data_IF_676052964704
#
_entry.id   IF_676052964704
#
_cell.length_a   1.000
_cell.length_b   1.000
_cell.length_c   1.000
_cell.angle_alpha   90.00
_cell.angle_beta   90.00
_cell.angle_gamma   90.00
#
_symmetry.space_group_name_H-M   'P 1'
#
loop_
_entity.id
_entity.type
_entity.pdbx_description
1 polymer ?
#
# COMPACT_ATOMS: atom_id res chain seq x y z
N UNK A 1 9.04 11.70 15.28
CA UNK A 1 9.46 10.44 14.79
C UNK A 1 8.39 10.30 13.87
N UNK A 2 8.35 9.36 13.39
CA UNK A 2 6.98 8.74 12.55
C UNK A 2 6.60 7.72 13.30
N UNK A 3 5.06 7.86 13.62
CA UNK A 3 4.12 6.88 14.11
C UNK A 3 4.59 5.81 13.77
N UNK A 4 4.36 5.53 12.40
CA UNK A 4 4.52 4.14 12.00
C UNK A 4 6.15 3.10 12.52
N UNK A 5 7.25 4.08 12.10
CA UNK A 5 8.36 3.44 12.69
C UNK A 5 8.37 3.27 14.38
N UNK A 6 7.70 4.34 15.16
CA UNK A 6 7.60 3.78 16.73
C UNK A 6 6.67 2.42 17.10
N UNK A 7 5.57 2.03 15.79
CA UNK A 7 5.35 1.04 16.45
C UNK A 7 5.36 -0.37 16.34
N UNK A 8 6.75 -0.18 14.73
CA UNK A 8 7.25 -1.32 14.22
C UNK A 8 8.59 -1.38 14.96
N UNK A 9 9.31 -0.77 15.37
CA UNK A 9 10.58 -0.72 16.25
C UNK A 9 10.68 -2.06 17.42
N UNK A 10 9.93 -2.54 18.31
CA UNK A 10 10.05 -3.43 18.89
C UNK A 10 9.67 -5.07 18.37
N UNK A 11 9.03 -5.05 17.09
CA UNK A 11 9.05 -6.13 16.10
C UNK A 11 10.22 -6.35 15.41
N UNK A 12 11.05 -5.66 15.62
CA UNK A 12 12.38 -6.08 14.76
C UNK A 12 13.02 -7.37 15.28
N UNK A 13 13.33 -7.64 16.51
CA UNK A 13 13.70 -8.28 17.48
C UNK A 13 13.21 -9.61 17.69
N UNK A 14 12.07 -9.79 17.35
CA UNK A 14 10.42 -10.46 16.96
C UNK A 14 10.66 -11.22 15.73
N UNK A 15 11.24 -10.58 15.14
CA UNK A 15 10.59 -11.72 13.27
C UNK A 15 10.97 -13.09 13.51
N UNK A 16 10.37 -13.60 13.16
CA UNK A 16 10.12 -15.19 13.17
C UNK A 16 10.36 -15.98 11.98
N UNK A 17 9.72 -14.92 10.59
CA UNK A 17 9.64 -15.67 9.19
C UNK A 17 10.60 -14.89 8.36
N UNK A 18 10.74 -13.73 8.90
CA UNK A 18 11.48 -13.01 7.98
C UNK A 18 12.82 -12.22 8.53
N UNK A 19 13.66 -12.04 7.68
CA UNK A 19 15.17 -11.87 8.39
C UNK A 19 15.55 -10.40 7.33
N UNK A 20 16.16 -9.48 8.12
CA UNK A 20 17.05 -8.05 7.74
C UNK A 20 18.28 -8.70 6.88
N UNK A 21 18.64 -8.46 6.30
CA UNK A 21 20.37 -8.40 5.60
C UNK A 21 20.79 -7.13 6.97
N UNK A 22 22.22 -7.32 7.06
CA UNK A 22 22.84 -6.60 7.23
C UNK A 22 24.41 -6.08 6.49
N UNK A 23 24.30 -6.74 5.39
CA UNK A 23 24.66 -6.79 4.07
C UNK A 23 24.75 -5.16 3.06
N UNK A 24 24.87 -3.96 3.79
CA UNK A 24 23.71 -2.66 3.16
C UNK A 24 24.95 -2.23 1.75
N UNK A 25 26.00 -2.67 1.85
CA UNK A 25 26.97 -2.49 0.60
C UNK A 25 27.12 -2.75 -0.33
N UNK A 26 26.09 -4.73 -0.64
CA UNK A 26 25.91 -5.00 -1.22
C UNK A 26 24.53 -4.67 -1.89
N UNK A 27 23.65 -4.15 -1.39
CA UNK A 27 22.40 -3.84 -1.03
C UNK A 27 22.38 -2.29 -2.11
N UNK A 28 23.29 -1.89 -1.81
CA UNK A 28 23.20 -0.32 -2.11
C UNK A 28 23.97 0.06 -4.15
N UNK A 29 24.86 -1.29 -3.81
CA UNK A 29 25.50 -1.79 -5.44
C UNK A 29 24.54 -2.39 -6.00
N UNK A 30 23.74 -3.09 -6.09
CA UNK A 30 22.95 -3.96 -6.87
C UNK A 30 21.35 -2.80 -6.71
N UNK A 31 21.19 -2.62 -5.78
CA UNK A 31 20.41 -1.19 -6.74
C UNK A 31 20.57 -0.26 -7.24
N UNK A 32 21.69 0.17 -7.18
CA UNK A 32 22.81 1.52 -7.80
C UNK A 32 21.82 2.53 -6.70
N UNK A 33 21.57 2.30 -5.77
CA UNK A 33 21.49 3.60 -4.96
C UNK A 33 22.59 4.77 -5.15
N UNK A 34 22.24 5.96 -5.31
CA UNK A 34 23.19 6.82 -5.25
C UNK A 34 22.89 7.79 -3.59
N UNK A 35 23.33 7.75 -2.82
CA UNK A 35 23.23 9.07 -1.66
C UNK A 35 22.99 10.75 -2.17
N UNK A 36 23.77 11.07 -3.02
CA UNK A 36 23.50 12.07 -3.29
C UNK A 36 22.56 12.50 -4.87
N UNK A 37 21.65 11.17 -4.85
CA UNK A 37 20.38 11.61 -5.46
C UNK A 37 19.59 12.19 -5.24
N UNK A 38 18.96 13.86 -5.44
CA UNK A 38 17.67 14.49 -5.06
C UNK A 38 16.71 13.90 -6.10
N UNK A 39 16.22 12.37 -5.71
CA UNK A 39 15.24 11.91 -6.08
C UNK A 39 13.56 12.30 -6.17
N UNK A 40 13.22 13.44 -5.33
CA UNK A 40 12.25 14.12 -5.15
C UNK A 40 11.89 14.69 -6.98
N UNK A 41 12.76 14.96 -7.64
CA UNK A 41 13.24 15.66 -8.64
C UNK A 41 12.75 14.62 -10.39
N UNK A 42 12.83 13.17 -10.07
CA UNK A 42 12.74 12.09 -10.76
C UNK A 42 11.49 11.57 -10.97
N UNK A 43 10.40 11.84 -9.65
CA UNK A 43 9.27 11.55 -10.20
C UNK A 43 8.42 12.23 -11.35
N UNK A 44 8.23 11.84 -12.40
CA UNK A 44 7.52 11.90 -13.14
C UNK A 44 6.11 11.88 -13.36
N UNK A 45 5.40 12.58 -12.11
CA UNK A 45 3.71 12.47 -11.90
C UNK A 45 2.71 13.34 -13.07
N UNK A 46 3.39 14.04 -13.77
CA UNK A 46 3.07 14.59 -14.63
C UNK A 46 2.96 14.28 -16.73
N UNK A 47 4.48 13.18 -16.52
CA UNK A 47 4.35 12.19 -17.92
C UNK A 47 3.41 10.99 -17.50
N UNK A 48 2.71 10.92 -16.52
CA UNK A 48 1.46 9.81 -16.21
C UNK A 48 0.40 10.35 -17.08
N UNK A 49 -0.03 9.20 -18.15
CA UNK A 49 -1.14 9.48 -19.12
C UNK A 49 -2.41 9.82 -18.72
N UNK A 50 -3.09 9.76 -17.60
CA UNK A 50 -4.15 10.04 -16.45
C UNK A 50 -4.24 10.58 -15.54
N UNK A 51 -3.07 11.25 -15.42
CA UNK A 51 -2.76 12.28 -14.39
C UNK A 51 -3.79 13.59 -14.42
N UNK A 52 -4.64 14.17 -13.44
CA UNK A 52 -5.27 15.50 -14.16
C UNK A 52 -4.22 16.73 -14.28
N UNK A 53 -4.27 17.16 -15.15
CA UNK A 53 -3.62 18.68 -15.67
C UNK A 53 -4.64 19.48 -15.28
N UNK A 54 -5.16 19.68 -13.79
CA UNK A 54 -6.18 21.02 -13.64
C UNK A 54 -5.72 21.25 -12.75
N UNK A 55 -6.09 22.32 -11.99
CA UNK A 55 -5.91 23.22 -10.61
C UNK A 55 -5.32 22.61 -9.74
N UNK A 56 -4.74 22.64 -8.88
CA UNK A 56 -3.93 22.72 -7.84
C UNK A 56 -5.34 21.90 -6.69
N UNK A 57 -6.21 22.18 -6.42
CA UNK A 57 -7.27 22.02 -5.13
C UNK A 57 -8.02 20.71 -6.38
N UNK A 58 -8.21 20.49 -8.00
CA UNK A 58 -8.93 19.56 -8.51
C UNK A 58 -7.83 18.15 -8.40
N UNK A 59 -6.81 18.53 -8.46
CA UNK A 59 -5.41 17.31 -8.55
C UNK A 59 -5.72 17.19 -7.06
N UNK A 60 -5.86 17.48 -6.14
CA UNK A 60 -5.59 17.10 -4.48
C UNK A 60 -7.04 16.41 -4.43
N UNK A 61 -8.12 16.92 -5.09
CA UNK A 61 -9.41 15.93 -4.56
C UNK A 61 -8.88 14.64 -5.15
N UNK A 62 -8.19 14.76 -6.96
CA UNK A 62 -8.35 13.44 -7.33
C UNK A 62 -7.05 12.52 -6.44
N UNK A 63 -5.97 13.63 -6.13
CA UNK A 63 -5.05 12.33 -5.27
C UNK A 63 -5.54 11.82 -4.27
N UNK A 64 -6.79 12.64 -3.20
CA UNK A 64 -7.41 11.95 -2.13
C UNK A 64 -8.21 10.59 -2.80
N UNK A 65 -8.73 10.48 -3.29
CA UNK A 65 -9.72 9.86 -4.01
C UNK A 65 -9.01 8.64 -4.75
N UNK A 66 -7.93 8.77 -5.29
CA UNK A 66 -7.18 7.41 -5.82
C UNK A 66 -6.24 6.65 -4.69
N UNK A 67 -5.95 7.81 -3.68
CA UNK A 67 -5.14 7.20 -2.43
C UNK A 67 -6.72 6.38 -2.00
N UNK A 68 -7.59 6.80 -1.35
CA UNK A 68 -8.63 6.43 -0.93
C UNK A 68 -9.11 4.92 -1.47
N UNK A 69 -8.30 4.70 -2.63
CA UNK A 69 -9.02 3.75 -3.64
C UNK A 69 -7.46 2.41 -4.04
N UNK A 70 -6.19 3.06 -3.22
CA UNK A 70 -5.47 2.51 -3.75
C UNK A 70 -5.25 1.09 -2.91
N UNK A 71 -5.84 -0.11 -3.38
CA UNK A 71 -5.82 -1.19 -2.86
C UNK A 71 -6.55 -2.59 -3.68
N UNK A 72 -5.64 -3.80 -3.98
CA UNK A 72 -6.54 -4.90 -4.21
C UNK A 72 -6.54 -4.53 -5.92
N UNK A 73 -5.51 -4.65 -6.73
CA UNK A 73 -5.28 -5.06 -7.80
C UNK A 73 -5.42 -5.89 -8.56
N UNK A 74 -5.69 -6.68 -8.17
CA UNK A 74 -5.72 -8.38 -8.89
C UNK A 74 -6.94 -9.20 -8.55
N UNK A 75 -6.87 -10.20 -8.97
CA UNK A 75 -8.19 -11.36 -8.68
C UNK A 75 -7.64 -12.34 -8.19
N UNK A 76 -8.79 -12.99 -7.71
CA UNK A 76 -8.46 -14.11 -6.79
C UNK A 76 -7.04 -15.31 -7.85
N UNK A 77 -7.11 -15.18 -9.15
CA UNK A 77 -6.52 -16.31 -9.66
C UNK A 77 -5.03 -15.40 -9.83
N UNK A 78 -4.38 -14.26 -9.37
CA UNK A 78 -3.61 -13.49 -8.88
C UNK A 78 -3.26 -12.85 -10.62
N UNK A 79 -4.55 -12.65 -11.65
CA UNK A 79 -3.87 -11.82 -12.45
C UNK A 79 -4.21 -10.60 -12.02
N UNK A 80 -3.75 -9.70 -13.22
CA UNK A 80 -4.39 -8.00 -12.82
C UNK A 80 -5.77 -7.79 -13.25
N UNK A 81 -6.27 -6.72 -12.15
CA UNK A 81 -7.66 -6.27 -12.64
C UNK A 81 -6.66 -5.07 -13.63
N UNK A 82 -7.92 -5.08 -14.64
CA UNK A 82 -7.49 -4.51 -16.11
C UNK A 82 -8.96 -3.46 -16.61
N UNK A 83 -9.05 -2.31 -17.15
CA UNK A 83 -9.48 -1.87 -17.43
C UNK A 83 -9.92 -1.12 -18.81
N UNK A 84 -10.62 -1.14 -19.85
CA UNK A 84 -10.17 -0.72 -21.05
C UNK A 84 -10.66 0.71 -21.34
N UNK A 85 -9.86 1.85 -21.18
CA UNK A 85 -10.46 3.18 -21.74
C UNK A 85 -9.75 3.96 -22.77
N UNK A 86 -10.28 4.99 -23.38
CA UNK A 86 -9.81 5.57 -24.98
C UNK A 86 -8.98 4.68 -25.60
N UNK A 87 -9.40 3.26 -26.14
CA UNK A 87 -9.01 2.59 -27.13
C UNK A 87 -7.59 1.98 -26.53
N UNK A 88 -7.27 1.90 -24.92
CA UNK A 88 -6.38 1.47 -24.56
C UNK A 88 -6.72 0.44 -23.14
N UNK A 89 -5.97 -0.83 -22.95
CA UNK A 89 -5.99 -1.39 -21.27
C UNK A 89 -4.73 -1.13 -20.79
N UNK A 90 -5.44 -0.58 -19.45
CA UNK A 90 -4.94 -0.47 -18.03
C UNK A 90 -4.88 -1.61 -17.26
N UNK A 91 -3.51 -1.80 -16.26
CA UNK A 91 -3.76 -2.68 -15.71
C UNK A 91 -3.58 -1.99 -13.76
N UNK A 92 -3.45 -3.01 -13.33
CA UNK A 92 -2.84 -2.34 -11.74
C UNK A 92 -3.63 -1.15 -11.41
N UNK A 93 -2.23 -0.30 -11.20
CA UNK A 93 -2.43 0.76 -10.29
C UNK A 93 -3.02 1.76 -11.43
N UNK A 94 -2.94 1.70 -12.73
CA UNK A 94 -3.60 2.43 -14.07
C UNK A 94 -4.79 2.08 -14.19
N UNK A 95 -5.52 0.62 -13.90
CA UNK A 95 -6.83 0.06 -14.19
C UNK A 95 -7.39 1.10 -13.40
N UNK A 96 -7.27 1.66 -11.83
CA UNK A 96 -7.95 2.49 -11.09
C UNK A 96 -8.14 3.73 -11.38
N UNK A 97 -7.43 4.74 -12.10
CA UNK A 97 -6.78 5.61 -13.16
C UNK A 97 -8.09 6.04 -14.01
N UNK A 98 -8.15 4.89 -14.84
CA UNK A 98 -8.53 4.69 -15.94
C UNK A 98 -10.49 4.63 -15.40
N UNK A 99 -10.62 4.03 -14.49
CA UNK A 99 -11.84 3.65 -13.93
C UNK A 99 -12.35 5.20 -13.35
N UNK A 100 -11.32 5.73 -12.88
CA UNK A 100 -11.81 7.15 -12.37
C UNK A 100 -12.30 7.85 -13.62
N UNK A 101 -11.61 8.14 -14.61
CA UNK A 101 -11.32 8.56 -15.80
C UNK A 101 -12.67 8.34 -16.99
N UNK A 102 -12.97 7.29 -16.55
CA UNK A 102 -14.11 6.27 -17.51
C UNK A 102 -15.28 6.82 -16.69
N UNK A 103 -15.64 6.82 -15.52
CA UNK A 103 -16.38 7.28 -14.19
C UNK A 103 -16.70 8.71 -14.78
N UNK A 104 -15.86 9.83 -14.48
CA UNK A 104 -16.10 10.99 -14.87
C UNK A 104 -16.29 11.14 -16.65
N UNK A 105 -16.28 10.35 -17.65
CA UNK A 105 -16.85 10.72 -18.64
C UNK A 105 -18.39 10.22 -19.17
N UNK A 106 -18.91 9.16 -17.66
CA UNK A 106 -19.93 8.83 -17.92
C UNK A 106 -20.74 9.92 -16.84
N UNK A 107 -20.16 11.01 -16.40
CA UNK A 107 -20.43 12.02 -14.94
C UNK A 107 -20.79 11.58 -13.85
N UNK A 108 -20.17 10.41 -13.80
CA UNK A 108 -19.99 10.14 -12.44
C UNK A 108 -18.57 10.53 -11.62
N UNK A 109 -18.64 12.14 -10.84
CA UNK A 109 -17.24 12.37 -10.22
C UNK A 109 -17.10 12.01 -8.73
N UNK A 110 -16.22 10.54 -9.22
CA UNK A 110 -15.68 10.31 -7.61
C UNK A 110 -14.84 11.22 -7.07
N UNK A 111 -14.37 12.03 -7.83
CA UNK A 111 -13.36 13.49 -6.72
C UNK A 111 -14.54 14.20 -6.31
N UNK A 112 -15.88 14.74 -6.45
CA UNK A 112 -16.89 15.44 -5.45
C UNK A 112 -17.16 14.84 -4.62
N UNK A 113 -16.74 15.36 -3.16
CA UNK A 113 -17.30 14.63 -1.93
C UNK A 113 -18.80 14.84 -2.06
N UNK A 114 -19.29 16.17 -2.28
CA UNK A 114 -21.21 16.38 -1.71
C UNK A 114 -21.75 15.05 -3.44
N UNK A 115 -21.15 15.15 -3.91
CA UNK A 115 -22.11 14.42 -5.26
C UNK A 115 -21.55 12.58 -4.41
N UNK A 116 -20.64 12.21 -4.11
CA UNK A 116 -20.17 11.20 -3.67
C UNK A 116 -21.36 11.15 -2.27
N UNK A 117 -21.37 11.70 -1.15
CA UNK A 117 -22.00 11.35 -0.18
C UNK A 117 -23.78 11.72 -0.39
N UNK A 118 -24.18 12.68 -1.64
CA UNK A 118 -25.25 12.54 -1.69
C UNK A 118 -26.33 10.98 -2.01
N UNK A 119 -27.47 11.12 -2.03
CA UNK A 119 -27.87 9.17 -2.12
C UNK A 119 -28.12 9.23 -4.30
N UNK A 120 -28.10 10.22 -4.60
CA UNK A 120 -27.73 9.87 -5.58
C UNK A 120 -26.82 8.85 -6.66
N UNK A 121 -25.53 8.76 -5.50
CA UNK A 121 -24.21 7.98 -5.89
C UNK A 121 -24.64 6.65 -5.17
N UNK A 122 -25.14 5.87 -5.95
CA UNK A 122 -25.03 4.25 -5.77
C UNK A 122 -23.92 3.60 -5.70
N UNK A 123 -23.93 2.41 -5.46
CA UNK A 123 -22.80 0.87 -5.54
C UNK A 123 -22.99 0.23 -6.83
N UNK A 124 -24.17 0.46 -7.78
CA UNK A 124 -24.79 0.67 -8.89
C UNK A 124 -23.76 1.93 -9.82
N UNK A 125 -23.67 2.98 -9.20
CA UNK A 125 -23.32 3.58 -10.12
C UNK A 125 -21.92 3.93 -10.01
N UNK A 126 -21.53 3.50 -9.03
CA UNK A 126 -19.93 2.83 -8.72
C UNK A 126 -19.16 1.67 -9.68
N UNK A 127 -20.37 0.37 -9.74
CA UNK A 127 -20.03 -0.16 -10.25
C UNK A 127 -19.57 0.03 -12.47
N UNK A 128 -20.25 1.26 -12.44
CA UNK A 128 -20.30 1.48 -14.21
C UNK A 128 -18.75 2.12 -14.17
N UNK A 129 -18.16 3.03 -13.06
CA UNK A 129 -16.75 3.02 -13.38
C UNK A 129 -15.56 2.15 -13.34
N UNK A 130 -15.77 0.62 -13.07
CA UNK A 130 -15.33 -0.22 -12.50
C UNK A 130 -15.74 -1.69 -13.45
N UNK A 131 -15.27 -1.45 -14.86
CA UNK A 131 -15.61 -2.64 -15.45
C UNK A 131 -14.40 -3.54 -15.35
N UNK A 132 -14.31 -4.93 -15.01
CA UNK A 132 -13.30 -5.51 -15.40
C UNK A 132 -13.27 -5.76 -17.17
N UNK A 133 -11.99 -5.27 -17.94
CA UNK A 133 -12.21 -5.82 -19.18
C UNK A 133 -12.50 -7.10 -19.64
N UNK A 134 -12.25 -8.33 -18.65
CA UNK A 134 -13.11 -9.51 -18.80
C UNK A 134 -14.36 -10.28 -18.16
N UNK A 135 -15.09 -8.96 -17.81
CA UNK A 135 -15.95 -8.91 -17.59
C UNK A 135 -16.57 -10.36 -15.97
N UNK A 136 -15.24 -9.94 -15.13
CA UNK A 136 -15.00 -10.55 -13.82
C UNK A 136 -15.54 -9.37 -12.77
N UNK A 137 -15.88 -10.14 -11.50
CA UNK A 137 -16.15 -9.16 -10.65
C UNK A 137 -15.12 -8.44 -10.46
N UNK A 138 -15.56 -6.81 -9.79
CA UNK A 138 -14.28 -5.85 -9.78
C UNK A 138 -13.67 -6.35 -7.85
N UNK A 139 -12.78 -6.27 -8.00
CA UNK A 139 -11.64 -6.69 -6.79
C UNK A 139 -12.44 -5.88 -5.46
N UNK A 140 -13.31 -6.14 -4.63
CA UNK A 140 -13.55 -5.35 -3.67
C UNK A 140 -14.14 -4.24 -3.65
N UNK A 141 -15.50 -4.08 -4.55
CA UNK A 141 -16.44 -3.29 -4.83
C UNK A 141 -17.08 -2.77 -3.72
N UNK A 142 -17.84 -3.17 -3.07
CA UNK A 142 -18.57 -2.94 -2.15
C UNK A 142 -17.76 -2.09 -1.28
N UNK A 143 -16.48 -2.77 -0.77
CA UNK A 143 -15.42 -1.73 0.44
C UNK A 143 -15.13 -0.61 -0.22
N UNK A 144 -14.68 -0.29 -1.73
CA UNK A 144 -14.39 1.14 -2.63
C UNK A 144 -16.02 1.58 -2.25
N UNK A 145 -16.79 1.36 -2.56
CA UNK A 145 -18.27 2.44 -2.43
C UNK A 145 -17.92 2.59 -0.61
N UNK A 146 -17.83 2.17 0.40
CA UNK A 146 -18.18 1.86 1.96
C UNK A 146 -16.70 3.00 1.91
N UNK A 147 -15.55 3.33 1.94
CA UNK A 147 -14.39 4.21 1.45
C UNK A 147 -15.17 5.26 1.15
N UNK A 148 -15.44 5.60 -0.30
CA UNK A 148 -16.08 6.48 -0.61
C UNK A 148 -17.22 7.55 -0.11
N UNK A 149 -17.46 6.78 0.41
CA UNK A 149 -18.92 7.24 1.43
C UNK A 149 -18.43 7.69 2.61
N UNK A 150 -17.55 6.90 3.11
CA UNK A 150 -16.87 7.34 4.32
C UNK A 150 -16.37 8.77 4.79
N UNK A 151 -15.22 8.63 3.37
CA UNK A 151 -14.61 9.79 3.28
C UNK A 151 -15.62 11.39 2.74
N UNK A 152 -16.28 10.80 1.66
CA UNK A 152 -16.93 11.94 1.19
C UNK A 152 -18.04 12.63 2.55
N UNK A 153 -18.47 11.88 3.37
CA UNK A 153 -19.43 11.94 4.82
C UNK A 153 -18.48 13.06 5.06
N UNK A 154 -17.11 12.39 5.62
CA UNK A 154 -16.08 13.19 6.69
C UNK A 154 -15.84 14.57 5.98
N UNK A 155 -15.58 14.74 5.02
CA UNK A 155 -14.93 15.81 4.03
C UNK A 155 -16.29 17.00 4.37
N UNK A 156 -17.61 16.50 3.62
CA UNK A 156 -18.73 17.29 3.58
C UNK A 156 -18.62 17.77 5.26
N UNK A 157 -18.88 17.36 6.16
CA UNK A 157 -19.02 17.20 7.54
C UNK A 157 -17.83 18.18 8.33
N UNK A 158 -16.57 17.83 8.09
CA UNK A 158 -15.45 18.41 8.54
C UNK A 158 -14.67 19.55 7.96
N UNK A 159 -14.65 19.10 6.36
CA UNK A 159 -13.74 20.03 6.00
C UNK A 159 -14.43 21.10 4.50
N UNK A 160 -16.15 20.98 5.14
CA UNK A 160 -16.43 22.50 4.34
C UNK A 160 -16.69 21.87 2.86
N UNK A 161 -16.91 20.80 2.49
CA UNK A 161 -16.71 19.92 1.18
C UNK A 161 -15.89 19.76 0.26
N UNK A 162 -14.41 19.55 0.16
CA UNK A 162 -13.56 19.85 0.13
C UNK A 162 -11.74 19.04 1.09
N UNK A 163 -11.44 18.39 0.46
CA UNK A 163 -10.35 18.07 0.88
C UNK A 163 -9.10 18.70 0.95
N UNK A 164 -9.33 19.66 0.05
CA UNK A 164 -7.99 21.02 -0.14
C UNK A 164 -8.25 21.71 1.58
N UNK A 165 -9.76 21.87 2.09
CA UNK A 165 -8.95 22.37 3.13
C UNK A 165 -8.32 21.97 4.58
N UNK A 166 -8.39 20.79 4.53
CA UNK A 166 -7.60 19.52 5.46
C UNK A 166 -5.61 20.04 4.67
N UNK A 167 -5.84 19.73 3.60
CA UNK A 167 -4.36 20.03 3.37
C UNK A 167 -3.70 21.34 3.42
N UNK A 168 -4.71 22.27 3.66
CA UNK A 168 -4.35 23.72 3.49
C UNK A 168 -3.66 24.23 5.21
N UNK A 169 -4.51 23.54 5.76
CA UNK A 169 -4.54 23.85 7.24
C UNK A 169 -2.80 23.27 7.91
N UNK A 170 -2.48 22.23 7.33
CA UNK A 170 -1.65 21.54 7.95
C UNK A 170 0.05 22.00 6.71
N UNK A 171 1.21 22.13 7.41
CA UNK A 171 2.26 22.48 6.69
C UNK A 171 3.50 21.63 6.99
N UNK A 172 3.61 20.43 7.93
CA UNK A 172 4.23 19.24 8.15
C UNK A 172 3.46 17.31 7.43
N UNK A 173 4.47 17.22 6.60
CA UNK A 173 4.35 15.46 5.77
C UNK A 173 3.52 14.80 7.60
N UNK A 174 4.38 14.68 8.16
CA UNK A 174 3.97 14.30 9.25
C UNK A 174 2.46 14.40 9.84
N UNK A 175 1.98 15.92 10.60
CA UNK A 175 1.19 16.32 10.87
C UNK A 175 -0.26 15.82 10.03
N UNK A 176 0.17 16.01 8.64
CA UNK A 176 -1.06 15.52 7.64
C UNK A 176 -1.45 14.42 7.81
N UNK A 177 -0.06 13.25 7.67
CA UNK A 177 -0.45 11.86 7.70
C UNK A 177 -1.30 11.86 9.10
N UNK A 178 -1.04 12.01 10.18
CA UNK A 178 -1.69 11.94 11.37
C UNK A 178 -3.05 12.93 11.26
N UNK A 179 -3.21 13.82 10.86
CA UNK A 179 -5.10 14.54 10.79
C UNK A 179 -5.68 13.42 9.81
N UNK A 180 -5.17 12.77 8.37
CA UNK A 180 -6.04 11.78 7.86
C UNK A 180 -6.43 10.45 8.09
N UNK A 181 -5.29 10.17 9.00
CA UNK A 181 -5.47 8.75 9.67
C UNK A 181 -6.92 9.01 10.86
N UNK A 182 -6.86 10.29 11.52
CA UNK A 182 -7.34 10.59 12.67
C UNK A 182 -8.71 10.85 12.39
N UNK A 183 -9.06 11.65 11.02
CA UNK A 183 -9.99 11.75 9.89
C UNK A 183 -10.83 10.37 9.97
N UNK A 184 -10.25 9.66 8.75
CA UNK A 184 -10.89 8.71 7.89
C UNK A 184 -10.09 7.57 8.58
N UNK A 185 -11.53 6.75 8.72
CA UNK A 185 -11.05 5.44 9.19
C UNK A 185 -10.73 4.50 8.20
N UNK A 186 -10.84 4.51 7.57
CA UNK A 186 -10.63 3.84 6.06
C UNK A 186 -9.29 4.00 6.09
N UNK A 187 -8.34 4.69 6.50
CA UNK A 187 -6.91 5.08 6.48
C UNK A 187 -6.45 5.02 7.60
N UNK A 188 -6.71 4.22 8.45
CA UNK A 188 -6.07 3.37 9.78
C UNK A 188 -5.78 1.89 9.61
N UNK A 189 -4.63 1.89 8.89
CA UNK A 189 -4.05 1.09 8.04
C UNK A 189 -3.07 0.23 9.54
N UNK A 190 -3.38 -0.81 10.52
CA UNK A 190 -3.32 -0.54 11.76
C UNK A 190 -3.52 -2.29 11.96
N UNK A 191 -2.91 -3.21 12.82
CA UNK A 191 -3.17 -4.10 13.64
C UNK A 191 -2.93 -4.45 14.74
N UNK A 192 -3.48 -5.26 15.40
CA UNK A 192 -2.74 -5.92 16.99
C UNK A 192 -2.57 -7.32 16.41
N UNK A 193 -1.71 -7.63 16.99
CA UNK A 193 -0.97 -9.19 17.05
C UNK A 193 -0.32 -9.16 18.03
N UNK A 194 -0.40 -10.42 18.88
CA UNK A 194 0.10 -11.74 20.00
C UNK A 194 1.12 -12.41 19.17
N UNK A 195 2.03 -12.04 19.52
CA UNK A 195 3.42 -12.81 18.86
C UNK A 195 3.47 -14.07 19.28
N UNK A 196 3.68 -14.68 20.45
CA UNK A 196 3.36 -15.85 20.49
C UNK A 196 2.46 -16.86 20.21
N UNK A 197 1.07 -16.51 20.45
CA UNK A 197 -0.28 -17.08 19.74
C UNK A 197 0.03 -16.43 18.12
N UNK A 198 0.18 -15.71 17.56
CA UNK A 198 -0.16 -15.63 16.31
C UNK A 198 1.27 -16.44 15.71
N UNK A 199 2.10 -16.56 15.85
CA UNK A 199 3.24 -17.41 15.62
C UNK A 199 3.19 -18.78 15.86
N UNK A 200 1.92 -19.07 16.26
CA UNK A 200 2.07 -20.74 16.60
C UNK A 200 0.78 -20.74 15.66
N UNK A 201 0.06 -19.87 15.91
CA UNK A 201 -1.37 -20.13 14.70
C UNK A 201 -0.87 -19.88 13.17
N UNK A 202 0.27 -19.12 12.98
CA UNK A 202 0.51 -19.15 11.49
C UNK A 202 1.50 -20.77 11.22
N UNK A 203 2.06 -20.93 11.95
CA UNK A 203 2.72 -22.63 12.23
C UNK A 203 1.73 -23.95 11.98
N UNK A 204 0.76 -23.68 13.40
CA UNK A 204 -0.23 -24.60 12.90
C UNK A 204 -1.14 -24.78 11.81
N UNK A 205 -1.41 -23.91 10.96
CA UNK A 205 -1.90 -23.35 10.02
C UNK A 205 -1.70 -24.21 8.86
N UNK A 206 0.05 -24.08 8.40
CA UNK A 206 0.64 -25.29 7.65
C UNK A 206 0.61 -26.64 8.26
N UNK A 207 0.39 -27.26 9.25
CA UNK A 207 0.19 -28.57 9.28
C UNK A 207 -0.97 -29.82 8.99
N UNK A 208 -1.73 -28.88 9.11
CA UNK A 208 -3.30 -29.34 8.81
C UNK A 208 -3.36 -29.87 7.32
N UNK A 209 -2.54 -30.90 7.09
CA UNK A 209 -2.57 -32.15 6.06
C UNK A 209 -2.33 -33.56 6.97
N UNK A 210 -2.33 -33.51 8.33
CA UNK A 210 -2.60 -34.22 9.37
C UNK A 210 -3.27 -34.14 10.71
N UNK A 211 -4.10 -35.06 11.21
CA UNK A 211 -5.29 -35.59 11.71
C UNK A 211 -5.40 -34.85 13.22
N UNK A 212 -6.11 -33.96 13.98
CA UNK A 212 -6.77 -34.02 14.95
C UNK A 212 -6.37 -34.16 16.12
N UNK A 213 -5.88 -33.41 17.22
CA UNK A 213 -6.49 -33.24 18.48
C UNK A 213 -6.19 -31.46 19.53
N UNK A 214 -7.20 -31.43 19.59
CA UNK A 214 -7.03 -29.86 20.37
C UNK A 214 -7.03 -30.18 22.00
N UNK A 215 -6.42 -30.26 22.60
CA UNK A 215 -6.66 -30.23 23.90
C UNK A 215 -6.66 -28.73 24.28
N UNK A 216 -7.32 -28.09 25.65
CA UNK A 216 -7.48 -27.32 25.82
C UNK A 216 -6.33 -26.73 27.29
N UNK A 217 -5.28 -26.04 26.78
CA UNK A 217 -5.08 -24.75 28.16
C UNK A 217 -4.95 -23.62 27.75
N UNK A 218 -5.71 -23.17 28.21
CA UNK A 218 -6.24 -21.59 28.48
C UNK A 218 -5.97 -21.34 29.82
N UNK A 219 -5.19 -19.95 29.92
CA UNK A 219 -4.80 -19.06 30.71
C UNK A 219 -3.66 -19.04 31.58
N UNK A 220 -3.17 -18.69 31.93
CA UNK A 220 -2.27 -17.19 32.73
C UNK A 220 -0.56 -16.65 31.52
N UNK A 221 -0.87 -16.18 30.44
CA UNK A 221 0.22 -15.22 30.10
C UNK A 221 -0.46 -14.12 29.06
N UNK A 222 -1.81 -14.07 29.27
CA UNK A 222 -1.91 -12.55 28.91
C UNK A 222 -1.69 -11.51 28.98
N UNK A 223 -0.70 -10.65 28.58
CA UNK A 223 -0.59 -9.45 28.19
C UNK A 223 0.57 -8.91 28.47
N UNK A 224 1.72 -9.11 27.97
CA UNK A 224 3.46 -9.24 27.80
C UNK A 224 3.49 -8.77 26.01
N UNK A 225 2.86 -9.57 25.24
CA UNK A 225 3.62 -9.45 24.26
C UNK A 225 2.62 -8.94 22.68
N UNK A 226 1.10 -8.35 23.59
CA UNK A 226 0.22 -7.69 22.40
C UNK A 226 1.39 -6.58 22.33
N UNK A 227 0.95 -6.41 20.77
CA UNK A 227 1.71 -5.49 19.90
C UNK A 227 0.66 -4.70 19.01
N UNK A 228 0.45 -3.15 19.08
CA UNK A 228 -0.25 -2.44 18.20
C UNK A 228 0.13 -1.69 17.22
N UNK A 229 0.46 -2.24 15.88
CA UNK A 229 1.18 -1.75 14.70
C UNK A 229 0.66 -1.10 13.54
N UNK A 230 1.09 -0.09 13.07
CA UNK A 230 0.84 1.07 12.25
C UNK A 230 1.51 0.75 11.11
N UNK A 231 0.82 1.02 10.14
CA UNK A 231 1.71 1.13 8.61
C UNK A 231 1.47 2.24 7.81
N UNK A 232 0.15 2.81 7.95
CA UNK A 232 -0.50 4.21 7.23
C UNK A 232 -0.47 4.24 5.77
N UNK A 233 -0.59 3.07 5.08
CA UNK A 233 0.38 2.82 3.90
C UNK A 233 -0.73 4.33 2.93
N UNK A 234 -1.56 4.10 2.61
CA UNK A 234 -1.98 5.34 1.93
C UNK A 234 -2.08 6.45 2.33
N UNK A 235 -2.46 6.54 3.78
CA UNK A 235 -2.09 8.10 3.83
C UNK A 235 -0.34 8.49 4.21
N UNK A 236 0.36 8.12 3.59
CA UNK A 236 1.94 8.12 3.39
C UNK A 236 1.46 8.68 2.30
N UNK A 237 1.33 7.65 1.42
CA UNK A 237 1.30 7.71 -0.58
C UNK A 237 0.07 9.04 -0.40
N UNK A 238 -0.38 9.35 -0.22
CA UNK A 238 -1.71 10.80 0.01
C UNK A 238 -0.35 11.95 -0.03
N UNK A 239 -0.01 12.04 1.14
CA UNK A 239 0.70 13.18 1.57
C UNK A 239 2.29 13.55 0.81
N UNK A 240 3.07 11.99 0.28
CA UNK A 240 4.00 12.50 -0.67
C UNK A 240 3.75 12.73 -1.98
N UNK A 241 2.41 11.87 -2.78
CA UNK A 241 2.11 12.27 -4.06
C UNK A 241 1.92 13.90 -3.83
N UNK A 242 0.87 14.85 -2.97
CA UNK A 242 0.22 15.78 -2.30
C UNK A 242 1.85 16.71 -2.81
N UNK A 243 2.68 16.57 -1.39
CA UNK A 243 4.14 17.09 -1.87
C UNK A 243 4.53 17.20 -3.71
N UNK A 244 4.67 16.06 -3.66
CA UNK A 244 5.44 16.25 -5.56
C UNK A 244 4.63 17.18 -6.23
N UNK A 245 3.70 16.94 -6.31
CA UNK A 245 2.71 17.90 -7.01
C UNK A 245 2.75 19.50 -7.13
N UNK A 246 2.72 19.79 -5.85
CA UNK A 246 3.11 21.11 -5.66
C UNK A 246 4.42 21.52 -4.59
N UNK A 247 5.67 21.25 -4.62
CA UNK A 247 6.65 20.95 -3.42
C UNK A 247 5.92 22.38 -2.90
N UNK A 248 6.09 23.83 -3.68
CA UNK A 248 6.48 25.41 -3.42
C UNK A 248 4.36 25.15 -2.45
N UNK A 249 3.24 24.81 -3.01
CA UNK A 249 2.50 24.98 -1.72
C UNK A 249 1.95 24.57 -0.59
N UNK A 250 3.07 23.51 -0.28
CA UNK A 250 2.99 22.40 0.69
C UNK A 250 4.32 22.63 1.86
N UNK A 251 5.07 23.11 0.89
CA UNK A 251 6.18 23.53 1.60
C UNK A 251 6.95 22.24 2.97
N UNK A 252 6.57 20.86 2.59
CA UNK A 252 6.96 19.93 4.09
C UNK A 252 8.22 19.83 3.95
N UNK A 253 8.96 20.10 5.17
CA UNK A 253 10.01 20.61 5.69
C UNK A 253 10.16 18.78 6.36
N UNK A 254 9.31 18.09 6.11
CA UNK A 254 9.68 16.54 7.31
C UNK A 254 9.20 15.78 6.28
N UNK A 255 9.25 15.70 4.67
CA UNK A 255 8.85 14.67 3.86
C UNK A 255 9.74 13.61 4.02
N UNK A 256 11.16 13.64 4.49
CA UNK A 256 11.75 12.65 4.66
C UNK A 256 11.66 11.73 6.12
N UNK A 257 10.50 12.12 6.20
CA UNK A 257 10.39 11.18 7.97
C UNK A 257 8.90 10.57 7.25
N UNK A 258 8.69 10.09 6.32
CA UNK A 258 7.66 9.28 5.68
C UNK A 258 8.48 7.58 5.49
N UNK A 259 7.69 6.75 5.60
CA UNK A 259 8.25 5.31 5.68
C UNK A 259 8.38 4.70 4.18
N UNK A 260 8.90 3.63 3.84
CA UNK A 260 8.64 3.11 2.83
C UNK A 260 7.08 2.53 2.60
N UNK A 261 6.52 2.57 1.76
CA UNK A 261 4.49 2.13 1.68
C UNK A 261 4.70 0.61 1.10
N UNK A 262 5.23 -0.08 1.93
CA UNK A 262 5.24 -1.57 1.97
C UNK A 262 3.59 -2.11 2.36
N UNK A 263 3.64 -2.47 0.54
CA UNK A 263 2.85 -3.20 -0.18
C UNK A 263 3.13 -4.47 -0.48
N UNK A 264 2.24 -5.19 -1.52
CA UNK A 264 2.93 -6.08 -2.10
C UNK A 264 3.92 -6.83 -2.85
N UNK A 265 4.23 -5.32 -3.39
CA UNK A 265 5.53 -5.52 -4.26
C UNK A 265 6.47 -5.05 -4.02
N UNK A 266 6.22 -4.39 -3.23
CA UNK A 266 7.80 -4.01 -2.40
C UNK A 266 8.51 -4.33 -1.04
N UNK A 267 8.31 -5.70 -0.42
CA UNK A 267 8.70 -6.39 -0.16
C UNK A 267 9.00 -7.35 -1.04
N UNK A 268 8.22 -7.93 -2.19
CA UNK A 268 8.96 -8.85 -3.23
C UNK A 268 10.36 -8.59 -3.46
N UNK A 269 10.38 -7.23 -4.22
CA UNK A 269 11.58 -6.71 -4.61
C UNK A 269 12.56 -6.57 -3.81
N UNK A 270 12.57 -6.22 -2.61
CA UNK A 270 13.44 -6.34 -0.88
C UNK A 270 13.74 -7.61 -0.75
N UNK A 271 13.19 -8.54 -1.57
CA UNK A 271 13.34 -9.77 -0.82
C UNK A 271 14.80 -10.68 -2.01
N UNK A 272 14.37 -10.04 -3.36
CA UNK A 272 14.46 -10.00 -4.59
C UNK A 272 15.92 -9.80 -4.97
N UNK A 273 16.43 -8.42 -4.11
CA UNK A 273 17.75 -7.76 -4.08
C UNK A 273 18.25 -7.60 -2.37
N UNK A 274 17.75 -9.00 -2.05
CA UNK A 274 18.46 -9.07 -0.44
C UNK A 274 18.44 -8.27 0.75
N UNK A 275 17.55 -7.49 0.95
CA UNK A 275 17.57 -6.78 2.08
C UNK A 275 16.87 -7.21 2.78
N UNK A 276 15.93 -7.84 2.57
CA UNK A 276 15.26 -9.33 3.21
C UNK A 276 15.11 -10.80 2.94
N UNK A 277 15.10 -11.57 3.51
CA UNK A 277 14.98 -13.19 2.92
C UNK A 277 13.70 -13.36 3.91
N UNK A 278 13.47 -14.31 3.09
CA UNK A 278 12.20 -15.05 4.15
C UNK A 278 12.85 -16.66 4.00
N UNK A 279 12.53 -17.02 5.30
CA UNK A 279 12.17 -18.34 5.68
C UNK A 279 11.71 -19.13 4.68
N UNK A 280 12.28 -20.72 5.06
CA UNK A 280 11.31 -21.80 3.96
C UNK A 280 10.41 -22.34 4.59
N UNK A 281 9.39 -21.69 5.66
CA UNK A 281 7.87 -22.18 5.93
C UNK A 281 7.01 -20.88 5.52
N UNK A 282 8.00 -19.64 5.24
CA UNK A 282 7.20 -18.32 4.61
C UNK A 282 6.40 -18.63 3.23
N UNK A 283 7.77 -19.46 2.87
CA UNK A 283 8.23 -19.66 1.32
C UNK A 283 7.04 -20.75 0.71
N UNK A 284 7.23 -21.65 1.61
CA UNK A 284 6.25 -22.40 1.26
C UNK A 284 4.82 -22.30 1.43
N UNK A 285 4.47 -21.27 2.38
CA UNK A 285 3.23 -20.67 2.23
C UNK A 285 2.79 -19.83 1.21
N UNK A 286 4.05 -19.03 0.51
CA UNK A 286 4.05 -17.54 -0.38
C UNK A 286 3.54 -19.03 -1.92
N UNK A 287 4.18 -19.96 -1.58
CA UNK A 287 4.52 -20.94 -3.32
C UNK A 287 2.62 -21.40 -3.02
N UNK A 288 2.28 -22.05 -2.19
CA UNK A 288 0.89 -22.43 -1.75
C UNK A 288 -0.02 -21.94 -2.87
N UNK A 289 -0.73 -22.15 -4.08
CA UNK A 289 -1.82 -21.87 -5.00
C UNK A 289 -2.98 -21.52 -3.91
N UNK A 290 -3.27 -22.35 -3.65
CA UNK A 290 -4.55 -22.36 -2.34
C UNK A 290 -4.23 -21.47 -1.17
N UNK A 291 -3.41 -21.15 -0.56
CA UNK A 291 -3.32 -20.31 0.65
C UNK A 291 -3.58 -19.06 -0.31
N UNK A 292 -4.23 -18.49 0.64
CA UNK A 292 -4.75 -16.99 0.42
C UNK A 292 -4.64 -16.26 2.09
N UNK A 293 -3.62 -15.16 1.90
CA UNK A 293 -3.01 -15.05 3.66
C UNK A 293 -4.05 -13.68 3.57
N UNK A 294 -4.25 -13.91 5.27
CA UNK A 294 -5.33 -12.61 5.74
C UNK A 294 -4.77 -11.70 5.94
N UNK A 295 -5.76 -10.53 5.83
CA UNK A 295 -5.92 -9.16 6.01
C UNK A 295 -5.67 -9.01 7.43
N UNK A 296 -4.55 -8.12 8.21
CA UNK A 296 -3.95 -7.84 9.50
C UNK A 296 -3.40 -9.46 9.82
N UNK A 297 -3.12 -10.61 8.98
CA UNK A 297 -2.65 -11.77 9.94
C UNK A 297 -0.89 -11.73 10.26
N UNK A 298 -0.63 -12.16 11.39
CA UNK A 298 0.82 -12.17 11.69
C UNK A 298 2.09 -12.01 10.73
N UNK A 299 1.18 -13.26 9.58
CA UNK A 299 2.63 -13.66 8.47
C UNK A 299 2.75 -12.27 7.63
N UNK A 300 1.45 -11.51 7.21
CA UNK A 300 1.44 -10.35 6.45
C UNK A 300 2.14 -9.18 7.14
N UNK A 301 1.72 -9.19 8.33
CA UNK A 301 2.66 -8.01 9.39
C UNK A 301 3.70 -8.08 9.73
N UNK A 302 4.30 -8.95 9.62
CA UNK A 302 5.63 -9.44 9.77
C UNK A 302 6.47 -8.65 8.32
N UNK A 303 6.01 -9.66 7.46
CA UNK A 303 6.03 -9.49 5.90
C UNK A 303 7.16 -7.42 5.74
N UNK A 304 5.71 -6.70 6.23
CA UNK A 304 5.11 -5.22 6.03
C UNK A 304 6.23 -4.89 6.71
N UNK A 305 6.23 -5.03 8.34
CA UNK A 305 7.22 -4.25 9.31
C UNK A 305 8.87 -4.92 8.83
N UNK A 306 9.07 -5.54 8.40
CA UNK A 306 10.25 -6.22 8.12
C UNK A 306 10.71 -5.29 6.81
N UNK A 307 10.31 -5.24 6.04
CA UNK A 307 10.35 -4.59 4.63
C UNK A 307 10.32 -2.88 5.60
N UNK A 308 9.94 -2.34 5.90
CA UNK A 308 10.13 -0.65 6.37
C UNK A 308 11.14 -0.79 7.34
N UNK A 309 11.24 -1.56 8.52
CA UNK A 309 12.36 -1.62 9.33
C UNK A 309 13.81 -2.01 8.41
N UNK A 310 13.92 -2.38 7.28
CA UNK A 310 14.83 -2.98 6.89
C UNK A 310 15.62 -1.74 5.76
N UNK A 311 14.41 -1.16 5.61
CA UNK A 311 14.89 0.85 4.51
C UNK A 311 14.78 1.50 5.80
N UNK A 312 14.24 1.80 6.86
CA UNK A 312 14.99 2.43 7.63
C UNK A 312 15.88 2.69 8.69
N UNK A 313 16.56 1.01 8.49
CA UNK A 313 18.19 0.95 9.12
C UNK A 313 18.93 0.99 7.60
N UNK A 314 18.38 0.66 6.67
CA UNK A 314 19.33 1.24 5.37
C UNK A 314 19.92 3.10 5.05
N UNK A 315 18.45 3.52 5.44
CA UNK A 315 18.39 5.16 5.32
C UNK A 315 19.35 5.48 7.06
N UNK A 316 18.84 4.48 7.83
CA UNK A 316 20.12 5.11 8.96
C UNK A 316 21.40 5.20 9.17
N UNK A 317 21.43 3.92 8.19
CA UNK A 317 23.13 3.60 7.77
C UNK A 317 23.96 4.51 6.51
N UNK A 318 23.14 4.96 5.38
CA UNK A 318 23.59 5.41 4.09
C UNK A 318 22.72 7.05 3.74
N UNK A 319 21.87 7.99 4.78
CA UNK A 319 21.67 9.05 4.40
C UNK A 319 20.36 8.75 3.76
N UNK A 320 19.84 7.78 3.04
CA UNK A 320 18.92 8.04 1.60
C UNK A 320 17.79 7.89 2.07
N UNK A 321 16.57 8.67 1.70
CA UNK A 321 15.95 8.77 2.37
C UNK A 321 14.84 7.74 1.88
N UNK A 322 14.28 7.61 3.00
CA UNK A 322 13.36 6.06 2.66
C UNK A 322 12.15 5.98 1.59
N UNK A 323 11.94 7.43 1.25
CA UNK A 323 11.01 7.37 0.14
C UNK A 323 11.79 7.12 -1.12
N UNK A 324 12.73 7.74 -1.25
CA UNK A 324 13.17 7.17 -2.37
C UNK A 324 13.74 6.06 -2.38
N UNK A 325 13.55 5.32 -1.68
CA UNK A 325 13.79 3.67 -1.84
C UNK A 325 12.93 3.40 -2.76
N UNK A 326 11.48 3.72 -1.69
CA UNK A 326 10.36 3.33 -2.47
C UNK A 326 9.93 3.48 -3.83
N UNK A 327 10.29 4.57 -4.31
CA UNK A 327 10.47 5.03 -5.70
C UNK A 327 10.77 4.16 -6.69
N UNK A 328 12.61 3.99 -6.43
CA UNK A 328 13.38 3.54 -6.91
C UNK A 328 13.36 2.20 -7.13
N UNK A 329 12.41 1.36 -6.20
CA UNK A 329 12.17 -0.01 -5.91
C UNK A 329 10.84 -0.15 -6.85
N UNK A 330 9.83 0.49 -7.07
CA UNK A 330 8.64 0.68 -8.13
C UNK A 330 9.11 0.77 -9.46
N UNK A 331 10.05 1.50 -9.82
CA UNK A 331 10.91 2.06 -11.02
C UNK A 331 11.32 0.91 -11.56
N UNK A 332 12.18 -0.20 -10.70
CA UNK A 332 12.84 -1.24 -11.11
C UNK A 332 11.65 -2.11 -11.34
N UNK A 333 10.66 -2.14 -10.49
CA UNK A 333 9.71 -2.86 -11.05
C UNK A 333 8.64 -3.26 -11.77
N UNK A 334 8.79 -1.65 -12.66
CA UNK A 334 8.04 -1.42 -13.86
C UNK A 334 8.99 -1.92 -14.93
N UNK A 335 10.12 -1.73 -14.90
CA UNK A 335 11.92 -1.84 -15.83
C UNK A 335 11.09 -3.31 -15.62
N UNK A 336 11.36 -4.03 -15.04
CA UNK A 336 11.28 -5.93 -15.29
C UNK A 336 10.25 -6.29 -15.49
N UNK A 337 9.04 -5.65 -15.52
CA UNK A 337 8.15 -5.94 -15.91
C UNK A 337 7.69 -5.36 -17.25
N UNK A 338 8.48 -4.46 -18.39
CA UNK A 338 8.64 -3.91 -19.39
C UNK A 338 9.47 -4.74 -20.14
N UNK A 339 10.49 -5.62 -19.75
CA UNK A 339 11.96 -6.05 -20.40
C UNK A 339 12.39 -7.11 -20.55
N UNK A 340 11.87 -7.75 -20.56
CA UNK A 340 12.05 -9.54 -20.77
C UNK A 340 11.21 -9.96 -21.92
N UNK A 341 11.84 -10.65 -22.95
CA UNK A 341 11.58 -11.29 -23.62
C UNK A 341 10.50 -12.97 -23.55
N UNK A 342 10.69 -12.67 -22.33
CA UNK A 342 9.76 -13.79 -21.48
C UNK A 342 9.25 -13.60 -20.47
N UNK A 343 8.83 -12.05 -20.44
CA UNK A 343 7.68 -11.98 -19.69
C UNK A 343 6.82 -10.30 -19.91
N UNK A 344 5.37 -10.73 -20.38
CA UNK A 344 3.98 -10.41 -19.90
C UNK A 344 3.98 -11.25 -18.33
N UNK A 345 4.40 -12.55 -18.01
CA UNK A 345 4.67 -13.20 -17.39
C UNK A 345 5.57 -14.18 -17.24
N UNK A 346 6.95 -14.25 -16.42
CA UNK A 346 8.00 -14.86 -15.96
C UNK A 346 9.43 -14.60 -15.99
N UNK A 347 9.07 -13.55 -15.51
CA UNK A 347 10.98 -13.59 -14.51
C UNK A 347 10.49 -14.91 -13.22
N UNK A 348 11.84 -15.48 -12.44
CA UNK A 348 11.51 -16.65 -11.82
C UNK A 348 9.96 -16.29 -11.08
N UNK A 349 9.61 -16.63 -10.91
CA UNK A 349 8.05 -16.37 -10.50
C UNK A 349 8.69 -16.51 -8.93
N UNK A 350 9.09 -15.22 -7.92
CA UNK A 350 8.45 -15.41 -6.59
C UNK A 350 6.95 -15.22 -6.55
N UNK A 351 6.43 -16.62 -6.28
CA UNK A 351 5.40 -17.11 -6.00
C UNK A 351 4.49 -15.41 -5.27
N UNK A 352 3.97 -14.73 -6.34
CA UNK A 352 3.16 -13.14 -5.57
C UNK A 352 2.44 -13.78 -4.78
N UNK A 353 2.86 -12.91 -3.43
CA UNK A 353 2.06 -12.90 -1.77
C UNK A 353 0.28 -12.69 -2.72
N UNK A 354 -0.03 -14.27 -2.40
CA UNK A 354 -1.28 -14.46 -2.74
C UNK A 354 -1.98 -14.09 -1.56
N UNK A 355 -2.42 -12.97 -1.24
CA UNK A 355 -3.66 -12.51 -0.26
C UNK A 355 -4.74 -11.68 -0.91
N UNK A 356 -6.11 -11.89 -0.11
CA UNK A 356 -6.86 -10.97 -0.06
C UNK A 356 -6.76 -10.27 0.75
N UNK A 357 -6.58 -8.91 0.01
CA UNK A 357 -6.66 -7.58 0.82
C UNK A 357 -5.23 -7.03 1.04
N UNK A 358 -4.01 -7.06 0.18
CA UNK A 358 -3.37 -6.39 0.26
C UNK A 358 -3.58 -4.47 0.59
N UNK A 359 -3.71 -3.93 1.01
CA UNK A 359 -4.09 -3.95 2.36
C UNK A 359 -4.73 -2.68 2.87
N UNK A 360 -5.85 -2.12 4.20
CA UNK A 360 -6.21 -1.08 4.15
C UNK A 360 -5.14 -0.20 4.22
#
# INVERSE_FOLDING_TARGET
>A
MNPVIESLLPLEDKLKFVSISSDYDSIITNLKLDPNTDDVAQIDWHNQLLNPRETCDATTRWLFTVSSLNFCFWQLDNTAYCVQYNNQLYSGYWALCAAIALGQSLGIDLTNAEYVNSDHFTIDELKLCFPDYNNRPVPLLKRRFEILKESSSTIVNKFGGSIVNLTDSVDSAIQLVKEVVRSFDSFKDECDVNVQSDIKRAMVRNKSNCSSNQNNEQNNYQNKEQMHLKFYKRAQIFVAELYHTNPKRYGFKDLDQLTLFADYRIPQMLHRFGLIQYKPELIAILQDKQHLMESGSYLECEIRAASILAVYRLAQKTGIKQITVDFLLWNKFKEIQAGSTESYFGGIEVGMHRVVGWFY
#
